data_IF_750708158523
#
_entry.id   IF_750708158523
#
_cell.length_a   1.000
_cell.length_b   1.000
_cell.length_c   1.000
_cell.angle_alpha   90.00
_cell.angle_beta   90.00
_cell.angle_gamma   90.00
#
_symmetry.space_group_name_H-M   'P 1'
#
loop_
_entity.id
_entity.type
_entity.pdbx_description
1 polymer ?
#
# COMPACT_ATOMS: atom_id res chain seq x y z
N UNK A 1 48.93 -59.37 -118.59
CA UNK A 1 48.82 -57.73 -117.84
C UNK A 1 47.65 -57.59 -117.41
N UNK A 2 45.95 -58.43 -118.35
CA UNK A 2 45.22 -58.21 -117.57
C UNK A 2 44.87 -58.81 -115.81
N UNK A 3 45.32 -59.86 -115.89
CA UNK A 3 45.11 -60.66 -114.08
C UNK A 3 45.79 -60.08 -113.08
N UNK A 4 47.22 -59.07 -113.06
CA UNK A 4 47.68 -58.11 -112.18
C UNK A 4 46.77 -56.91 -111.86
N UNK A 5 45.93 -56.48 -112.74
CA UNK A 5 44.92 -55.74 -112.60
C UNK A 5 43.85 -55.72 -111.93
N UNK A 6 43.04 -56.77 -112.19
CA UNK A 6 42.49 -57.78 -111.43
C UNK A 6 42.69 -58.07 -109.89
N UNK A 7 43.79 -58.36 -109.75
CA UNK A 7 44.41 -58.54 -108.18
C UNK A 7 44.50 -57.30 -107.49
N UNK A 8 45.14 -56.48 -107.70
CA UNK A 8 45.01 -55.08 -107.29
C UNK A 8 43.49 -54.38 -107.31
N UNK A 9 42.73 -54.62 -108.31
CA UNK A 9 40.85 -54.29 -107.77
C UNK A 9 40.43 -55.20 -106.78
N UNK A 10 41.16 -56.13 -106.70
CA UNK A 10 40.16 -56.86 -105.49
C UNK A 10 40.93 -56.76 -104.20
N UNK A 11 42.30 -56.57 -103.84
CA UNK A 11 42.68 -55.68 -102.55
C UNK A 11 42.03 -54.64 -102.55
N UNK A 12 42.04 -53.67 -103.30
CA UNK A 12 41.53 -52.26 -103.16
C UNK A 12 39.93 -52.32 -102.35
N UNK A 13 39.33 -53.55 -103.27
CA UNK A 13 37.80 -53.41 -102.68
C UNK A 13 37.51 -54.62 -101.54
N UNK A 14 38.74 -55.37 -101.38
CA UNK A 14 38.86 -55.77 -99.65
C UNK A 14 39.09 -54.56 -98.72
N UNK A 15 40.09 -53.63 -99.00
CA UNK A 15 40.16 -52.59 -97.91
C UNK A 15 39.20 -51.85 -97.80
N UNK A 16 38.42 -51.45 -98.97
CA UNK A 16 37.07 -50.84 -98.91
C UNK A 16 35.81 -51.78 -97.83
N UNK A 17 35.98 -52.90 -97.75
CA UNK A 17 35.17 -53.45 -97.92
C UNK A 17 35.25 -53.83 -96.00
N UNK A 18 36.81 -54.00 -95.52
CA UNK A 18 37.23 -53.78 -94.43
C UNK A 18 36.57 -52.18 -93.48
N UNK A 19 36.75 -51.24 -94.22
CA UNK A 19 36.42 -50.18 -93.98
C UNK A 19 35.25 -50.05 -93.80
N UNK A 20 33.93 -50.71 -94.40
CA UNK A 20 32.76 -50.38 -94.46
C UNK A 20 32.69 -51.49 -92.91
N UNK A 21 32.83 -52.65 -93.01
CA UNK A 21 32.96 -53.79 -91.60
C UNK A 21 33.10 -52.73 -90.49
N UNK A 22 34.62 -52.12 -90.20
CA UNK A 22 35.05 -50.95 -89.02
C UNK A 22 34.11 -50.10 -88.69
N UNK A 23 33.38 -49.49 -89.66
CA UNK A 23 32.59 -48.24 -89.71
C UNK A 23 31.22 -48.70 -89.27
N UNK A 24 31.02 -49.70 -89.63
CA UNK A 24 29.56 -50.66 -89.27
C UNK A 24 29.64 -50.95 -87.77
N UNK A 25 30.31 -51.72 -87.25
CA UNK A 25 30.77 -51.85 -86.13
C UNK A 25 31.01 -50.59 -85.26
N UNK A 26 31.52 -49.56 -85.81
CA UNK A 26 31.76 -48.06 -85.10
C UNK A 26 30.07 -47.65 -84.94
N UNK A 27 29.23 -47.90 -85.61
CA UNK A 27 28.00 -47.13 -85.70
C UNK A 27 27.26 -48.00 -84.24
N UNK A 28 27.64 -49.72 -84.67
CA UNK A 28 26.90 -50.30 -83.41
C UNK A 28 26.83 -49.87 -82.43
N UNK A 29 28.63 -50.00 -81.95
CA UNK A 29 28.95 -49.13 -80.41
C UNK A 29 28.05 -48.02 -80.40
N UNK A 30 28.52 -46.55 -81.40
CA UNK A 30 27.92 -45.46 -81.03
C UNK A 30 25.99 -45.83 -80.95
N UNK A 31 25.48 -46.69 -80.99
CA UNK A 31 23.89 -46.89 -80.98
C UNK A 31 23.65 -47.54 -79.84
N UNK A 32 25.59 -48.31 -79.25
CA UNK A 32 25.09 -48.55 -77.73
C UNK A 32 25.06 -47.88 -77.02
N UNK A 33 26.04 -46.89 -77.38
CA UNK A 33 26.37 -45.79 -76.07
C UNK A 33 24.97 -44.88 -76.11
N UNK A 34 24.43 -44.84 -76.86
CA UNK A 34 23.12 -43.92 -77.42
C UNK A 34 22.01 -44.09 -76.02
N UNK A 35 21.99 -45.99 -76.75
CA UNK A 35 20.61 -46.67 -75.65
C UNK A 35 21.04 -46.53 -74.31
N UNK A 36 22.19 -46.50 -73.86
CA UNK A 36 22.83 -47.06 -72.10
C UNK A 36 23.41 -45.18 -71.75
N UNK A 37 23.45 -43.77 -72.52
CA UNK A 37 22.92 -42.54 -72.50
C UNK A 37 21.40 -42.57 -71.85
N UNK A 38 20.62 -42.80 -73.06
CA UNK A 38 19.09 -42.63 -73.03
C UNK A 38 18.89 -43.43 -72.03
N UNK A 39 18.64 -44.54 -71.31
CA UNK A 39 18.53 -45.63 -70.02
C UNK A 39 18.95 -44.47 -68.78
N UNK A 40 20.24 -43.92 -68.69
CA UNK A 40 21.10 -43.24 -67.68
C UNK A 40 20.20 -42.38 -67.66
N UNK A 41 19.51 -40.72 -68.60
CA UNK A 41 18.66 -39.93 -68.63
C UNK A 41 18.08 -39.64 -67.78
N UNK A 42 16.99 -41.42 -68.17
CA UNK A 42 15.62 -41.72 -68.15
C UNK A 42 15.61 -42.02 -66.13
N UNK A 43 16.65 -42.57 -66.09
CA UNK A 43 17.22 -43.13 -64.34
C UNK A 43 17.34 -41.35 -63.88
N UNK A 44 18.14 -40.80 -64.22
CA UNK A 44 18.41 -39.60 -63.43
C UNK A 44 17.14 -38.45 -63.45
N UNK A 45 16.08 -38.78 -64.53
CA UNK A 45 14.88 -37.89 -64.58
C UNK A 45 13.87 -38.03 -63.93
N UNK A 46 13.74 -39.55 -63.09
CA UNK A 46 13.03 -40.07 -62.54
C UNK A 46 13.71 -39.59 -61.18
N UNK A 47 14.79 -40.30 -60.81
CA UNK A 47 15.61 -39.15 -59.46
C UNK A 47 15.48 -37.60 -59.10
N UNK A 48 15.55 -37.32 -60.41
CA UNK A 48 15.02 -35.84 -60.43
C UNK A 48 13.79 -35.26 -59.66
N UNK A 49 12.86 -36.24 -60.65
CA UNK A 49 11.12 -36.09 -60.38
C UNK A 49 11.09 -36.34 -58.66
N UNK A 50 11.41 -37.48 -58.45
CA UNK A 50 11.99 -37.73 -56.64
C UNK A 50 12.12 -36.85 -55.72
N UNK A 51 13.28 -36.09 -56.00
CA UNK A 51 14.06 -35.02 -55.33
C UNK A 51 13.12 -33.72 -55.30
N UNK A 52 12.52 -33.38 -56.36
CA UNK A 52 11.40 -32.10 -56.92
C UNK A 52 10.50 -32.46 -55.74
N UNK A 53 9.89 -33.56 -55.46
CA UNK A 53 8.70 -33.85 -54.84
C UNK A 53 9.16 -33.73 -53.21
N UNK A 54 10.36 -34.53 -52.59
CA UNK A 54 11.03 -34.00 -52.03
C UNK A 54 11.11 -32.67 -51.19
N UNK A 55 11.73 -32.22 -51.88
CA UNK A 55 11.83 -30.47 -51.80
C UNK A 55 10.73 -29.82 -51.26
N UNK A 56 10.08 -29.96 -52.22
CA UNK A 56 8.47 -29.26 -52.40
C UNK A 56 7.69 -29.72 -50.69
N UNK A 57 8.17 -31.55 -50.48
CA UNK A 57 7.02 -31.50 -49.45
C UNK A 57 7.90 -30.44 -48.02
N UNK A 58 9.03 -30.87 -48.30
CA UNK A 58 9.79 -30.42 -46.94
C UNK A 58 9.85 -29.06 -46.76
N UNK A 59 9.43 -27.94 -47.88
CA UNK A 59 9.62 -27.04 -47.77
C UNK A 59 7.82 -26.35 -47.25
N UNK A 60 7.05 -27.28 -47.98
CA UNK A 60 5.69 -26.81 -47.10
C UNK A 60 5.84 -27.25 -45.79
N UNK A 61 6.19 -28.32 -45.27
CA UNK A 61 6.47 -28.60 -43.48
C UNK A 61 6.95 -27.21 -42.81
N UNK A 62 8.42 -26.94 -43.40
CA UNK A 62 8.80 -25.95 -42.71
C UNK A 62 8.15 -24.56 -42.95
N UNK A 63 7.73 -24.57 -43.86
CA UNK A 63 6.27 -22.99 -43.80
C UNK A 63 5.18 -23.83 -42.78
N UNK A 64 4.29 -24.04 -42.71
CA UNK A 64 3.49 -25.17 -41.75
C UNK A 64 4.57 -25.10 -40.18
N UNK A 65 5.44 -25.76 -39.79
CA UNK A 65 6.23 -25.01 -38.42
C UNK A 65 6.43 -23.77 -38.22
N UNK A 66 6.84 -22.58 -39.21
CA UNK A 66 7.26 -21.84 -39.63
C UNK A 66 5.86 -20.89 -38.74
N UNK A 67 5.35 -20.71 -39.67
CA UNK A 67 3.74 -20.39 -39.09
C UNK A 67 3.03 -20.40 -37.58
N UNK A 68 3.38 -21.79 -37.25
CA UNK A 68 3.01 -22.48 -35.66
C UNK A 68 3.63 -21.76 -35.32
N UNK A 69 4.76 -21.65 -35.20
CA UNK A 69 6.02 -20.86 -34.44
C UNK A 69 5.76 -19.28 -34.09
N UNK A 70 5.34 -18.72 -35.19
CA UNK A 70 5.12 -17.37 -35.30
C UNK A 70 3.74 -17.38 -34.24
N UNK A 71 3.18 -18.14 -34.51
CA UNK A 71 1.85 -18.12 -33.85
C UNK A 71 1.92 -18.24 -32.10
N UNK A 72 2.49 -19.28 -32.23
CA UNK A 72 3.16 -19.61 -30.60
C UNK A 72 3.78 -18.39 -29.61
N UNK A 73 4.51 -17.59 -30.68
CA UNK A 73 5.41 -16.59 -30.16
C UNK A 73 4.50 -15.34 -30.06
N UNK A 74 3.37 -14.98 -30.77
CA UNK A 74 2.21 -14.01 -30.62
C UNK A 74 1.73 -14.59 -29.14
N UNK A 75 0.87 -15.89 -29.42
CA UNK A 75 0.48 -16.35 -28.32
C UNK A 75 1.12 -16.04 -26.48
N UNK A 76 2.05 -16.79 -26.91
CA UNK A 76 3.70 -16.74 -25.67
C UNK A 76 3.70 -14.69 -25.46
N UNK A 77 4.06 -14.30 -26.12
CA UNK A 77 3.80 -12.68 -26.08
C UNK A 77 2.80 -12.14 -25.11
N UNK A 78 1.59 -12.14 -25.71
CA UNK A 78 0.65 -11.86 -25.22
C UNK A 78 0.34 -12.49 -23.86
N UNK A 79 0.31 -13.95 -23.47
CA UNK A 79 0.50 -14.24 -21.86
C UNK A 79 1.45 -13.68 -21.14
N UNK A 80 2.78 -13.37 -21.71
CA UNK A 80 3.29 -12.38 -20.89
C UNK A 80 3.07 -11.31 -20.64
N UNK A 81 2.74 -10.44 -21.54
CA UNK A 81 2.33 -8.99 -21.34
C UNK A 81 0.69 -9.13 -20.29
N UNK A 82 0.21 -10.08 -20.26
CA UNK A 82 -1.47 -10.27 -19.56
C UNK A 82 -1.01 -10.55 -18.14
N UNK A 83 0.20 -11.68 -17.97
CA UNK A 83 0.99 -11.99 -16.72
C UNK A 83 1.70 -10.85 -16.12
N UNK A 84 2.36 -9.88 -17.35
CA UNK A 84 2.85 -8.79 -16.33
C UNK A 84 1.98 -7.81 -15.94
N UNK A 85 0.96 -7.77 -16.59
CA UNK A 85 -0.27 -6.23 -16.21
C UNK A 85 -0.78 -6.73 -14.93
N UNK A 86 -1.09 -8.37 -14.96
CA UNK A 86 -1.70 -8.87 -13.46
C UNK A 86 -0.73 -8.82 -12.35
N UNK A 87 0.64 -9.04 -12.65
CA UNK A 87 1.54 -8.85 -11.77
C UNK A 87 1.95 -7.32 -11.20
N UNK A 88 1.32 -6.73 -12.04
CA UNK A 88 1.81 -5.13 -11.81
C UNK A 88 0.78 -4.58 -10.58
N UNK A 89 -0.60 -5.37 -11.37
CA UNK A 89 -1.71 -4.87 -10.70
C UNK A 89 -2.15 -5.41 -9.24
N UNK A 90 -1.46 -6.46 -9.09
CA UNK A 90 -1.34 -7.12 -7.72
C UNK A 90 -0.47 -6.46 -6.76
N UNK A 91 0.95 -5.72 -7.17
CA UNK A 91 1.86 -5.18 -6.63
C UNK A 91 1.12 -4.26 -6.15
N UNK A 92 0.49 -3.15 -7.18
CA UNK A 92 -0.19 -2.07 -6.69
C UNK A 92 -1.17 -1.94 -5.86
N UNK A 93 -2.01 -3.66 -5.54
CA UNK A 93 -2.72 -3.51 -4.70
C UNK A 93 -2.47 -4.18 -3.33
N UNK A 94 -1.16 -4.64 -3.39
CA UNK A 94 -0.46 -4.76 -2.05
C UNK A 94 0.14 -3.83 -1.34
N UNK A 95 0.30 -2.94 -2.35
CA UNK A 95 0.98 -1.58 -1.51
C UNK A 95 -0.07 -1.00 -1.19
N UNK A 96 -1.11 -0.64 -2.06
CA UNK A 96 -2.33 -0.20 -1.40
C UNK A 96 -2.68 -0.65 -0.07
N UNK A 97 -3.06 -1.97 0.56
CA UNK A 97 -3.16 -2.67 1.54
C UNK A 97 -1.99 -2.82 2.61
N UNK A 98 -1.00 -2.41 2.22
CA UNK A 98 -0.08 -2.01 3.14
C UNK A 98 0.09 -0.64 3.67
N UNK A 99 -0.05 0.62 2.69
CA UNK A 99 -0.55 1.46 3.28
C UNK A 99 -1.68 1.81 4.12
N UNK A 100 -2.69 1.33 3.40
CA UNK A 100 -3.85 1.45 4.60
C UNK A 100 -3.82 0.37 6.34
N UNK A 101 -3.17 -0.85 5.97
CA UNK A 101 -2.70 -1.64 7.02
C UNK A 101 -2.33 -0.58 8.10
N UNK A 102 -1.32 -0.03 7.48
CA UNK A 102 -0.52 1.09 8.00
C UNK A 102 -0.87 2.24 8.58
N UNK A 103 -1.97 3.06 7.75
CA UNK A 103 -2.55 4.16 8.37
C UNK A 103 -4.03 3.79 9.89
N UNK A 104 -4.26 2.14 9.27
CA UNK A 104 -4.95 1.42 10.45
C UNK A 104 -3.87 1.21 12.03
N UNK A 105 -2.88 1.20 11.81
CA UNK A 105 -2.01 0.67 12.33
C UNK A 105 -1.39 1.96 13.60
N UNK A 106 -0.88 3.21 12.83
CA UNK A 106 -0.34 4.04 13.94
C UNK A 106 -1.81 4.88 14.15
N UNK A 107 -1.96 5.27 13.19
CA UNK A 107 -2.98 6.33 12.74
C UNK A 107 -4.50 5.92 13.99
N UNK A 108 -4.59 4.32 13.55
CA UNK A 108 -5.88 4.10 14.23
C UNK A 108 -5.91 3.67 15.69
N UNK A 109 -4.54 3.47 16.18
CA UNK A 109 -4.52 2.95 17.71
C UNK A 109 -4.19 4.64 18.44
N UNK A 110 -3.60 5.50 17.60
CA UNK A 110 -4.12 6.76 18.11
C UNK A 110 -5.37 7.54 18.51
N UNK A 111 -6.13 6.73 17.39
CA UNK A 111 -7.83 7.64 17.05
C UNK A 111 -8.70 6.78 17.87
N UNK A 112 -8.36 5.78 18.28
CA UNK A 112 -8.87 4.50 18.85
C UNK A 112 -8.80 4.92 20.39
N UNK A 113 -7.52 5.47 20.49
CA UNK A 113 -7.02 6.01 22.28
C UNK A 113 -7.99 7.06 22.17
N UNK A 114 -8.08 8.35 21.13
CA UNK A 114 -8.72 9.50 21.63
C UNK A 114 -10.15 9.28 21.71
N UNK A 115 -10.75 8.21 21.23
CA UNK A 115 -12.21 8.08 20.86
C UNK A 115 -12.52 6.95 22.46
N UNK A 116 -11.49 6.61 23.26
CA UNK A 116 -11.61 5.88 24.45
C UNK A 116 -11.74 7.17 25.40
N UNK A 117 -10.63 8.02 24.98
CA UNK A 117 -10.62 9.33 26.39
C UNK A 117 -11.59 9.97 25.71
N UNK A 118 -12.58 10.50 24.76
CA UNK A 118 -13.57 10.90 24.87
C UNK A 118 -14.47 10.61 25.39
N UNK A 119 -14.90 8.95 25.42
CA UNK A 119 -16.19 8.00 26.07
C UNK A 119 -16.35 8.27 27.64
N UNK A 120 -14.67 8.71 27.54
CA UNK A 120 -14.18 8.86 29.76
C UNK A 120 -15.02 9.90 29.82
N UNK A 121 -14.35 11.07 29.47
CA UNK A 121 -14.78 12.43 29.09
C UNK A 121 -15.90 12.52 29.18
N UNK A 122 -17.11 11.77 28.40
CA UNK A 122 -18.35 11.76 27.91
C UNK A 122 -19.23 11.53 29.47
N UNK A 123 -18.66 10.35 30.10
CA UNK A 123 -19.44 9.74 31.58
C UNK A 123 -18.49 10.80 32.68
N UNK A 124 -17.78 11.43 32.79
CA UNK A 124 -17.82 12.42 33.65
C UNK A 124 -17.97 13.93 33.13
N UNK A 125 -18.88 14.05 31.98
CA UNK A 125 -19.82 14.59 31.39
C UNK A 125 -21.31 14.76 31.89
N UNK A 126 -21.66 13.43 31.97
CA UNK A 126 -23.01 13.14 32.80
C UNK A 126 -22.65 13.16 34.33
N UNK A 127 -21.89 12.40 35.12
CA UNK A 127 -21.09 12.63 36.55
C UNK A 127 -21.84 14.48 36.89
N UNK A 128 -20.96 15.32 36.12
CA UNK A 128 -20.57 16.82 36.15
C UNK A 128 -22.56 16.93 36.48
N UNK A 129 -23.26 17.26 34.97
CA UNK A 129 -24.65 17.09 34.92
C UNK A 129 -25.55 16.65 36.16
N UNK A 130 -25.26 15.60 36.50
CA UNK A 130 -26.03 14.81 37.28
C UNK A 130 -25.89 15.76 38.88
N UNK A 131 -24.79 15.73 39.37
CA UNK A 131 -24.25 16.81 40.46
C UNK A 131 -24.82 18.39 40.18
N UNK A 132 -24.62 18.64 39.11
CA UNK A 132 -25.43 20.65 39.60
C UNK A 132 -27.61 19.64 39.45
N UNK A 133 -27.55 19.14 39.21
CA UNK A 133 -29.12 18.28 39.25
C UNK A 133 -29.43 18.29 40.29
N UNK A 134 -28.94 17.29 41.40
CA UNK A 134 -28.76 17.25 42.92
C UNK A 134 -28.99 18.42 43.50
N UNK A 135 -27.94 19.31 43.20
CA UNK A 135 -27.58 20.60 43.52
C UNK A 135 -28.38 21.64 43.58
N UNK A 136 -29.45 21.52 42.81
CA UNK A 136 -30.36 21.94 42.23
C UNK A 136 -31.78 21.50 42.78
N UNK A 137 -31.88 20.20 42.90
CA UNK A 137 -32.98 19.67 43.86
C UNK A 137 -33.09 20.04 45.03
N UNK A 138 -31.36 19.99 45.92
CA UNK A 138 -31.34 20.22 47.36
C UNK A 138 -31.64 21.75 47.70
N UNK A 139 -31.26 23.13 46.40
CA UNK A 139 -31.05 24.04 46.41
C UNK A 139 -32.99 24.56 46.78
N UNK A 140 -33.92 23.76 45.73
CA UNK A 140 -35.13 24.11 45.59
C UNK A 140 -35.92 23.51 47.45
N UNK A 141 -35.14 22.50 47.48
CA UNK A 141 -35.63 21.62 49.02
C UNK A 141 -35.39 22.82 50.36
N UNK A 142 -34.31 23.55 50.37
CA UNK A 142 -33.83 24.35 50.96
C UNK A 142 -34.96 25.86 51.44
N UNK A 143 -35.12 26.16 49.76
CA UNK A 143 -35.88 27.35 50.04
C UNK A 143 -37.43 26.94 50.40
N UNK A 144 -37.70 25.66 50.31
CA UNK A 144 -39.73 25.33 51.23
C UNK A 144 -39.72 25.55 52.47
N UNK A 145 -37.92 25.08 53.32
CA UNK A 145 -38.08 25.26 54.42
C UNK A 145 -37.88 26.50 54.85
N UNK A 146 -37.60 27.69 54.32
CA UNK A 146 -37.41 28.86 54.85
C UNK A 146 -38.36 29.63 55.57
N UNK A 147 -39.43 29.16 55.52
CA UNK A 147 -40.96 29.43 56.41
C UNK A 147 -40.91 30.01 57.98
N UNK A 148 -39.83 29.99 58.71
CA UNK A 148 -39.10 29.75 60.28
C UNK A 148 -38.08 30.15 60.23
N UNK A 149 -37.93 31.96 60.62
CA UNK A 149 -36.30 31.54 61.37
C UNK A 149 -36.61 32.98 62.49
N UNK A 150 -35.40 32.54 63.37
CA UNK A 150 -35.06 33.31 64.25
C UNK A 150 -33.83 33.24 64.12
N UNK A 151 -32.53 34.33 64.37
CA UNK A 151 -31.16 34.45 64.01
C UNK A 151 -30.35 33.49 64.93
N UNK A 152 -30.37 32.80 65.26
CA UNK A 152 -30.00 31.92 65.97
C UNK A 152 -29.60 30.21 65.51
N UNK A 153 -30.85 30.09 64.87
CA UNK A 153 -30.84 28.89 63.99
C UNK A 153 -30.24 29.34 62.46
N UNK A 154 -30.00 30.46 61.93
CA UNK A 154 -29.77 30.52 60.62
C UNK A 154 -28.28 30.15 60.47
N UNK A 155 -27.43 29.92 61.14
CA UNK A 155 -26.00 29.50 61.39
C UNK A 155 -26.18 27.75 61.32
N UNK A 156 -26.76 27.17 62.07
CA UNK A 156 -26.66 26.27 62.84
C UNK A 156 -27.25 25.36 61.22
N UNK A 157 -28.92 25.86 60.78
CA UNK A 157 -29.22 25.58 59.49
C UNK A 157 -28.12 25.71 58.18
N UNK A 158 -27.35 26.85 58.12
CA UNK A 158 -26.64 27.19 56.87
C UNK A 158 -25.50 25.62 57.11
N UNK A 159 -24.67 25.71 58.13
CA UNK A 159 -23.89 24.31 57.98
C UNK A 159 -24.64 23.45 58.32
N UNK A 160 -25.53 22.53 58.57
CA UNK A 160 -26.60 21.33 58.30
C UNK A 160 -26.59 21.53 56.65
N UNK A 161 -27.07 22.56 55.66
CA UNK A 161 -27.37 22.77 54.36
C UNK A 161 -25.51 22.57 53.85
N UNK A 162 -24.40 23.02 54.36
CA UNK A 162 -23.42 22.99 53.38
C UNK A 162 -22.98 21.10 53.92
N UNK A 163 -22.72 20.82 54.93
CA UNK A 163 -22.60 19.33 55.20
C UNK A 163 -23.38 18.40 54.35
N UNK A 164 -24.18 18.77 53.83
CA UNK A 164 -25.26 17.61 52.80
C UNK A 164 -25.21 18.32 51.19
N UNK A 165 -24.65 19.85 50.42
CA UNK A 165 -24.12 20.05 49.93
C UNK A 165 -22.93 19.88 49.49
N UNK A 166 -21.74 20.35 50.64
CA UNK A 166 -20.39 19.71 50.31
C UNK A 166 -20.59 18.44 49.84
N UNK A 167 -20.38 17.37 49.74
CA UNK A 167 -19.91 16.16 48.95
C UNK A 167 -20.16 16.04 47.57
N UNK A 168 -21.48 17.02 46.91
CA UNK A 168 -21.90 16.71 45.92
C UNK A 168 -21.26 17.94 45.43
N UNK A 169 -21.16 19.41 45.51
CA UNK A 169 -19.70 20.36 45.09
C UNK A 169 -18.69 19.85 44.95
N UNK A 170 -18.13 18.76 45.97
CA UNK A 170 -16.34 17.72 45.85
C UNK A 170 -16.74 17.37 44.44
N UNK A 171 -17.64 17.21 44.17
CA UNK A 171 -17.65 15.26 43.32
C UNK A 171 -18.27 16.44 42.14
N UNK A 172 -18.89 17.44 42.09
CA UNK A 172 -19.18 18.42 40.53
C UNK A 172 -17.30 19.37 40.42
N UNK A 173 -17.28 19.77 41.25
CA UNK A 173 -15.62 20.11 41.40
C UNK A 173 -14.41 19.55 40.37
N UNK A 174 -14.40 17.75 40.89
CA UNK A 174 -13.85 17.07 40.57
C UNK A 174 -13.69 16.74 39.21
N UNK A 175 -15.28 16.13 38.84
CA UNK A 175 -15.86 15.78 37.78
C UNK A 175 -15.22 16.90 36.39
N UNK A 176 -15.47 18.54 36.80
CA UNK A 176 -15.18 19.50 36.17
C UNK A 176 -13.90 19.07 35.59
N UNK A 177 -12.74 19.38 36.84
CA UNK A 177 -11.45 19.43 36.36
C UNK A 177 -10.68 18.11 35.31
N UNK A 178 -11.69 17.10 35.83
CA UNK A 178 -11.39 15.68 34.73
C UNK A 178 -11.28 15.74 33.48
N UNK A 179 -13.19 16.51 33.17
CA UNK A 179 -13.53 17.01 31.81
C UNK A 179 -12.33 17.94 31.28
N UNK A 180 -11.51 18.26 31.66
CA UNK A 180 -10.35 19.14 31.38
C UNK A 180 -9.12 18.86 31.40
N UNK A 181 -8.73 17.70 31.63
CA UNK A 181 -7.60 17.09 31.95
C UNK A 181 -7.61 15.56 30.81
N UNK A 182 -9.14 15.34 30.80
CA UNK A 182 -9.30 14.19 29.29
C UNK A 182 -9.36 15.12 28.31
N UNK A 183 -9.94 16.40 28.10
CA UNK A 183 -10.21 17.07 26.83
C UNK A 183 -8.85 17.36 26.64
N UNK A 184 -7.49 17.78 27.32
CA UNK A 184 -6.13 18.40 26.79
C UNK A 184 -5.53 16.65 26.44
N UNK A 185 -6.01 15.89 26.62
CA UNK A 185 -5.50 14.24 26.43
C UNK A 185 -5.53 13.79 25.02
N UNK A 186 -7.26 14.13 24.99
CA UNK A 186 -7.94 13.98 23.80
C UNK A 186 -7.33 14.71 22.19
N UNK A 187 -6.96 15.97 22.86
CA UNK A 187 -6.28 16.44 21.63
C UNK A 187 -5.27 16.21 21.29
N UNK A 188 -4.63 15.83 22.15
CA UNK A 188 -3.20 15.26 21.94
C UNK A 188 -2.90 14.09 20.82
N UNK A 189 -4.13 13.02 21.68
CA UNK A 189 -4.48 12.03 20.45
C UNK A 189 -4.87 12.23 18.99
N UNK A 190 -5.72 13.11 19.39
CA UNK A 190 -6.51 13.48 17.86
C UNK A 190 -5.34 14.44 16.95
N UNK A 191 -4.59 14.94 17.47
CA UNK A 191 -3.22 15.77 16.94
C UNK A 191 -2.17 14.73 16.50
N UNK A 192 -1.80 14.12 17.15
CA UNK A 192 -1.20 12.37 17.00
C UNK A 192 -1.39 11.48 15.99
N UNK A 193 -3.05 11.25 15.60
CA UNK A 193 -3.22 10.82 14.79
C UNK A 193 -3.55 11.65 13.65
N UNK A 194 -3.69 12.62 13.40
CA UNK A 194 -3.64 13.65 12.33
C UNK A 194 -2.38 13.34 11.64
N UNK A 195 -1.30 13.77 12.19
CA UNK A 195 0.36 13.99 11.97
C UNK A 195 0.92 12.65 11.54
N UNK A 196 0.44 11.60 12.06
CA UNK A 196 0.80 9.91 12.20
C UNK A 196 -0.11 9.53 10.12
N UNK A 197 -1.05 10.60 10.01
CA UNK A 197 -1.98 10.29 8.75
C UNK A 197 -1.15 11.28 7.87
N UNK A 198 -0.90 12.22 7.97
CA UNK A 198 0.18 13.43 7.53
C UNK A 198 1.79 12.92 7.01
N UNK A 199 1.81 12.36 8.23
CA UNK A 199 3.58 11.42 7.58
C UNK A 199 3.89 10.31 6.94
N UNK A 200 2.33 10.02 6.73
CA UNK A 200 2.40 9.35 5.74
C UNK A 200 2.38 9.72 3.75
N UNK A 201 1.68 10.38 3.95
CA UNK A 201 1.33 11.66 2.33
C UNK A 201 2.66 11.96 2.17
N UNK A 202 3.63 12.54 3.64
CA UNK A 202 5.16 13.26 3.27
C UNK A 202 6.00 12.17 2.37
N UNK A 203 5.77 10.93 3.49
CA UNK A 203 6.78 9.83 3.00
C UNK A 203 6.90 9.15 2.05
N UNK A 204 5.67 9.37 1.33
CA UNK A 204 5.31 8.79 -0.22
C UNK A 204 6.00 9.98 -1.17
N UNK A 205 5.64 11.25 -1.04
CA UNK A 205 6.36 12.63 -1.19
C UNK A 205 8.00 12.55 -0.82
N UNK A 206 8.21 12.52 -0.16
CA UNK A 206 9.76 12.21 -0.01
C UNK A 206 10.64 10.77 -0.52
N UNK A 207 9.77 10.35 -1.08
CA UNK A 207 10.05 8.98 -1.62
C UNK A 207 9.95 9.17 -3.35
N UNK A 208 9.32 9.25 -3.40
CA UNK A 208 9.41 10.58 -4.83
C UNK A 208 10.95 11.64 -5.49
N UNK A 209 10.93 12.22 -4.58
CA UNK A 209 11.90 12.81 -4.98
C UNK A 209 13.68 12.17 -4.93
N UNK A 210 13.56 10.88 -4.24
CA UNK A 210 15.04 10.10 -3.24
C UNK A 210 16.02 10.91 -2.89
N UNK A 211 15.51 12.01 -2.20
CA UNK A 211 16.43 12.71 -1.13
C UNK A 211 16.60 11.88 0.35
N UNK A 212 17.84 11.30 0.44
CA UNK A 212 18.00 10.08 1.51
C UNK A 212 17.95 11.02 3.09
N UNK A 213 18.51 12.45 2.61
CA UNK A 213 18.49 13.75 3.95
C UNK A 213 17.50 13.69 4.31
N UNK A 214 16.59 14.22 3.55
CA UNK A 214 15.27 14.33 3.60
C UNK A 214 14.72 13.29 4.12
N UNK A 215 14.47 12.51 3.82
CA UNK A 215 13.82 11.08 4.36
C UNK A 215 14.30 10.39 5.87
N UNK A 216 15.22 10.70 5.99
CA UNK A 216 16.12 10.86 7.99
C UNK A 216 15.49 11.68 8.34
N UNK A 217 15.48 13.24 7.96
CA UNK A 217 14.98 14.35 8.80
C UNK A 217 13.11 14.12 8.94
N UNK A 218 12.78 13.45 7.90
CA UNK A 218 11.09 13.24 8.57
C UNK A 218 11.33 12.39 9.29
N UNK A 219 12.02 11.28 9.26
CA UNK A 219 11.67 10.32 10.60
C UNK A 219 12.39 10.81 11.46
N UNK A 220 13.31 11.63 11.64
CA UNK A 220 13.71 12.06 12.67
C UNK A 220 12.86 12.74 13.44
N UNK A 221 12.09 13.75 13.16
CA UNK A 221 10.59 14.26 13.16
C UNK A 221 9.34 13.68 13.85
N UNK A 222 9.22 12.29 12.76
CA UNK A 222 8.18 11.37 13.59
C UNK A 222 8.25 10.72 14.31
N UNK A 223 9.34 10.41 14.61
CA UNK A 223 9.87 9.77 16.16
C UNK A 223 9.75 10.69 17.44
N UNK A 224 10.16 11.58 17.17
CA UNK A 224 10.09 13.17 18.41
C UNK A 224 8.60 13.19 18.78
N UNK A 225 7.80 13.29 17.30
CA UNK A 225 6.03 13.44 17.53
C UNK A 225 5.92 12.72 18.37
N UNK A 226 5.98 11.43 17.89
CA UNK A 226 5.63 9.90 18.07
C UNK A 226 5.80 9.46 19.66
N UNK A 227 7.05 9.58 19.54
CA UNK A 227 7.49 9.20 21.32
C UNK A 227 7.34 10.17 22.09
N UNK A 228 6.17 11.36 22.06
CA UNK A 228 6.28 12.36 23.05
C UNK A 228 5.23 11.82 24.24
N UNK A 229 5.77 11.23 25.09
CA UNK A 229 4.66 10.80 26.37
C UNK A 229 3.27 12.25 26.64
N UNK A 230 1.84 11.47 26.56
CA UNK A 230 1.24 12.35 26.95
C UNK A 230 0.77 12.85 28.96
N UNK A 231 1.68 12.18 29.17
CA UNK A 231 1.87 12.82 30.97
C UNK A 231 2.14 14.00 31.05
N UNK A 232 2.82 14.79 30.19
CA UNK A 232 3.22 16.18 29.71
C UNK A 232 2.18 17.36 30.20
N UNK A 233 0.69 16.69 29.34
CA UNK A 233 -0.39 17.42 29.87
C UNK A 233 -0.98 17.60 30.13
N UNK A 234 -0.49 16.77 31.44
CA UNK A 234 -1.06 16.59 33.07
C UNK A 234 0.09 17.67 33.62
N UNK A 235 1.05 18.17 32.98
CA UNK A 235 2.05 18.92 33.41
C UNK A 235 2.33 19.48 35.16
N UNK A 236 3.28 19.32 35.32
CA UNK A 236 4.16 20.00 36.81
C UNK A 236 3.75 20.48 37.80
N UNK A 237 2.06 21.08 38.21
CA UNK A 237 1.52 21.29 39.02
C UNK A 237 1.74 20.32 40.07
N UNK A 238 2.52 20.39 40.55
CA UNK A 238 2.95 19.42 41.72
C UNK A 238 2.37 19.80 43.61
N UNK A 239 1.18 20.90 42.77
CA UNK A 239 -0.03 21.42 43.79
C UNK A 239 -1.37 21.69 43.60
N UNK A 240 -1.00 20.43 42.55
CA UNK A 240 -3.00 20.07 42.31
C UNK A 240 -3.86 20.32 43.31
N UNK A 241 -5.13 21.56 43.56
CA UNK A 241 -5.36 21.36 44.73
C UNK A 241 -6.37 20.31 44.92
N UNK A 242 -6.33 19.67 46.37
CA UNK A 242 -6.84 18.53 46.60
C UNK A 242 -8.53 18.87 46.73
N UNK A 243 -9.04 19.89 46.95
CA UNK A 243 -10.21 20.39 47.40
C UNK A 243 -10.62 21.45 46.83
N UNK A 244 -12.07 21.84 46.70
CA UNK A 244 -12.38 23.07 46.05
C UNK A 244 -11.79 24.62 46.75
N UNK A 245 -12.34 24.18 48.19
CA UNK A 245 -11.59 25.09 49.36
C UNK A 245 -10.36 25.80 48.73
N UNK A 246 -9.20 24.39 48.68
CA UNK A 246 -7.80 24.77 48.85
C UNK A 246 -7.94 25.58 47.42
N UNK A 247 -8.40 25.32 46.36
CA UNK A 247 -8.27 26.19 45.50
C UNK A 247 -9.24 27.64 45.49
N UNK A 248 -10.03 28.03 45.94
CA UNK A 248 -10.66 29.21 46.38
C UNK A 248 -9.50 29.93 47.39
N UNK A 249 -9.08 29.46 48.20
CA UNK A 249 -7.76 29.59 49.40
C UNK A 249 -6.83 30.30 48.28
N UNK A 250 -6.15 29.69 47.29
CA UNK A 250 -4.96 29.85 46.62
C UNK A 250 -5.19 31.21 45.53
N UNK A 251 -6.62 31.24 45.02
CA UNK A 251 -7.06 32.26 44.29
C UNK A 251 -7.04 33.68 45.10
N UNK A 252 -8.07 33.38 46.22
CA UNK A 252 -8.15 34.51 47.48
C UNK A 252 -6.25 35.42 47.67
N UNK A 253 -5.86 36.04 47.48
CA UNK A 253 -4.91 37.53 47.64
C UNK A 253 -4.58 37.27 49.40
N UNK A 254 -3.21 36.94 49.76
CA UNK A 254 -3.39 36.83 51.07
C UNK A 254 -3.31 38.38 52.03
N UNK A 255 -2.97 39.48 50.66
CA UNK A 255 -2.26 40.52 51.20
C UNK A 255 -3.91 41.74 51.16
N UNK A 256 -5.02 41.17 50.73
CA UNK A 256 -6.39 41.68 50.63
C UNK A 256 -6.77 41.20 51.66
N UNK A 257 -6.99 40.00 52.07
CA UNK A 257 -7.60 39.59 53.29
C UNK A 257 -7.42 39.77 54.79
N UNK A 258 -5.87 39.47 54.74
CA UNK A 258 -4.70 40.68 55.69
C UNK A 258 -5.50 42.13 56.39
N UNK A 259 -5.95 42.33 55.12
CA UNK A 259 -6.36 44.11 54.75
C UNK A 259 -7.88 43.92 55.17
N UNK A 260 -8.55 43.54 54.87
CA UNK A 260 -10.04 43.24 55.20
C UNK A 260 -10.54 42.68 56.86
N UNK A 261 -9.60 41.77 57.16
CA UNK A 261 -9.75 41.23 58.72
C UNK A 261 -9.15 42.52 59.53
N UNK A 262 -8.13 42.96 59.07
CA UNK A 262 -7.96 44.41 59.82
C UNK A 262 -8.95 45.44 60.13
N UNK A 263 -9.58 45.75 58.70
CA UNK A 263 -10.62 46.70 58.98
C UNK A 263 -11.57 46.19 59.74
N UNK A 264 -11.87 45.55 59.48
CA UNK A 264 -12.76 44.81 60.36
C UNK A 264 -13.26 44.81 62.18
N UNK A 265 -11.67 44.35 62.90
CA UNK A 265 -11.38 44.64 63.55
C UNK A 265 -11.44 45.94 64.43
N UNK A 266 -10.82 47.03 63.48
CA UNK A 266 -11.10 48.30 63.74
C UNK A 266 -12.56 48.71 63.72
N UNK A 267 -13.38 48.05 63.28
CA UNK A 267 -14.86 48.46 62.77
C UNK A 267 -15.37 47.78 64.45
N UNK A 268 -14.92 46.98 65.00
CA UNK A 268 -15.85 45.71 66.25
C UNK A 268 -15.30 46.68 67.37
N UNK A 269 -14.08 47.29 67.85
CA UNK A 269 -13.48 48.23 68.88
C UNK A 269 -14.23 49.28 68.85
#
# INVERSE_FOLDING_TARGET
MALAEIEVQQTKMQKELKTWDDTAAGFSDVQQEIEDAQKTVLGRNAEVEQLYKDIVGYRSQAELKSTELEKRITELNSEVETAKSEASAAVASLQAALIDARKQGLAGAFTDRGAQVKSERRTWGIVFSGAVVVLLVLALAFVSDLTTFTYEALIVNLLRRLAVAGPMIWVGWYAAKQIGRLGRVQEDYEYKAATALAFQSYKAEVASVGDGALTAELLQRAIATFGENPVRLYGTEHHDPVSPVSELLKQIDKDETFKLLKKFSEIVR
#
